data_IF_577645699472
#
_entry.id   IF_577645699472
#
_cell.length_a   1.000
_cell.length_b   1.000
_cell.length_c   1.000
_cell.angle_alpha   90.00
_cell.angle_beta   90.00
_cell.angle_gamma   90.00
#
_symmetry.space_group_name_H-M   'P 1'
#
loop_
_entity.id
_entity.type
_entity.pdbx_description
1 polymer ?
#
# COMPACT_ATOMS: atom_id res chain seq x y z
N UNK A 1 16.50 -26.93 -10.74
CA UNK A 1 17.09 -25.70 -10.59
C UNK A 1 15.22 -24.92 -10.38
N UNK A 2 15.65 -24.09 -9.09
CA UNK A 2 13.65 -23.39 -8.44
C UNK A 2 13.79 -21.99 -9.68
N UNK A 3 12.17 -22.40 -10.22
CA UNK A 3 11.90 -21.47 -10.95
C UNK A 3 11.63 -20.15 -10.04
N UNK A 4 11.60 -19.01 -11.11
CA UNK A 4 11.66 -17.60 -10.28
C UNK A 4 9.80 -17.32 -9.70
N UNK A 5 9.58 -17.70 -11.17
CA UNK A 5 7.67 -17.94 -10.70
C UNK A 5 6.84 -18.65 -9.65
N UNK A 6 7.41 -20.02 -9.46
CA UNK A 6 6.94 -20.53 -8.21
C UNK A 6 7.55 -19.82 -6.95
N UNK A 7 9.12 -19.43 -7.15
CA UNK A 7 9.27 -19.20 -5.53
C UNK A 7 7.93 -17.61 -5.43
N UNK A 8 8.08 -16.93 -6.36
CA UNK A 8 6.80 -15.60 -6.14
C UNK A 8 5.72 -16.10 -5.47
N UNK A 9 4.99 -17.38 -6.59
CA UNK A 9 3.16 -17.47 -6.32
C UNK A 9 3.65 -18.25 -4.43
N UNK A 10 4.65 -18.98 -4.47
CA UNK A 10 4.43 -19.61 -3.18
C UNK A 10 4.96 -18.75 -1.87
N UNK A 11 5.84 -18.18 -1.97
CA UNK A 11 6.20 -16.67 -0.95
C UNK A 11 5.85 -15.70 -0.82
N UNK A 12 4.91 -15.40 -1.94
CA UNK A 12 4.32 -14.18 -1.94
C UNK A 12 3.58 -13.31 -1.35
N UNK A 13 2.94 -13.81 -0.19
CA UNK A 13 2.61 -13.51 1.50
C UNK A 13 3.59 -13.21 1.90
N UNK A 14 4.44 -13.65 2.45
CA UNK A 14 5.63 -13.70 3.28
C UNK A 14 6.73 -12.82 2.93
N UNK A 15 6.46 -12.31 1.39
CA UNK A 15 7.64 -11.79 0.91
C UNK A 15 6.57 -10.04 1.07
N UNK A 16 5.33 -10.27 0.56
CA UNK A 16 4.55 -9.04 0.88
C UNK A 16 3.99 -8.21 1.80
N UNK A 17 4.02 -9.28 2.87
CA UNK A 17 3.53 -8.59 4.65
C UNK A 17 4.39 -8.32 5.18
N UNK A 18 5.64 -8.53 4.20
CA UNK A 18 7.32 -8.09 5.24
C UNK A 18 8.12 -7.28 4.49
N UNK A 19 8.04 -6.58 3.40
CA UNK A 19 8.76 -5.69 2.39
C UNK A 19 9.76 -5.26 2.70
N UNK A 20 10.15 -4.88 4.24
CA UNK A 20 11.71 -4.83 4.62
C UNK A 20 12.25 -5.97 5.11
N UNK A 21 11.66 -7.35 4.82
CA UNK A 21 12.52 -9.11 5.21
C UNK A 21 14.10 -8.66 4.41
N UNK A 22 15.00 -8.83 4.94
CA UNK A 22 16.58 -9.41 4.90
C UNK A 22 16.48 -10.47 3.60
N UNK A 23 17.14 -10.41 2.18
CA UNK A 23 17.39 -11.34 1.28
C UNK A 23 17.88 -12.76 1.94
N UNK A 24 18.42 -12.81 2.52
CA UNK A 24 19.12 -13.69 3.47
C UNK A 24 18.02 -14.43 4.54
N UNK A 25 16.86 -13.50 4.99
CA UNK A 25 15.67 -14.63 5.24
C UNK A 25 14.57 -14.69 4.27
N UNK A 26 15.01 -14.30 3.20
CA UNK A 26 13.74 -15.01 2.37
C UNK A 26 14.25 -16.21 1.55
N UNK A 27 15.70 -16.13 1.56
CA UNK A 27 16.53 -17.58 1.02
C UNK A 27 16.60 -18.83 2.20
N UNK A 28 16.57 -18.35 3.57
CA UNK A 28 16.53 -19.58 4.34
C UNK A 28 14.77 -20.44 4.33
N UNK A 29 13.69 -19.22 4.00
CA UNK A 29 12.32 -19.43 3.86
C UNK A 29 12.21 -20.38 2.63
N UNK A 30 12.68 -19.83 1.92
CA UNK A 30 12.47 -20.77 0.54
C UNK A 30 13.41 -21.63 0.57
N UNK A 31 14.41 -21.70 1.30
CA UNK A 31 15.20 -22.99 1.09
C UNK A 31 14.80 -24.22 2.28
N UNK A 32 14.05 -23.84 3.04
CA UNK A 32 13.44 -24.88 4.14
C UNK A 32 11.81 -24.60 3.48
N UNK A 33 10.89 -24.32 2.81
CA UNK A 33 9.87 -24.09 2.65
C UNK A 33 9.82 -25.57 1.32
N UNK A 34 10.63 -25.10 0.25
CA UNK A 34 11.40 -25.79 -0.49
C UNK A 34 11.74 -27.01 -1.02
N UNK A 35 12.81 -27.13 -0.16
CA UNK A 35 13.89 -27.67 0.35
C UNK A 35 14.76 -28.32 -0.63
N UNK A 36 14.77 -27.00 -1.30
CA UNK A 36 15.98 -26.65 -2.06
C UNK A 36 16.66 -25.05 -1.80
N UNK A 37 18.28 -25.41 -2.26
CA UNK A 37 18.70 -24.17 -1.98
C UNK A 37 18.84 -23.42 -3.40
N UNK A 38 19.11 -22.05 -2.95
CA UNK A 38 18.02 -21.04 -3.59
C UNK A 38 19.43 -20.02 -3.89
N UNK A 39 20.03 -19.43 -4.83
CA UNK A 39 20.98 -18.05 -5.40
C UNK A 39 19.96 -16.71 -4.51
N UNK A 40 20.86 -15.99 -3.57
CA UNK A 40 20.44 -14.94 -3.14
C UNK A 40 19.86 -13.88 -4.06
N UNK A 41 20.83 -14.26 -5.64
CA UNK A 41 19.92 -12.96 -6.50
C UNK A 41 18.55 -13.54 -7.18
N UNK A 42 18.15 -14.86 -7.03
CA UNK A 42 17.33 -15.39 -7.06
C UNK A 42 15.89 -14.89 -5.82
N UNK A 43 16.10 -14.82 -4.84
CA UNK A 43 15.28 -13.68 -3.85
C UNK A 43 15.28 -12.57 -3.86
N UNK A 44 16.07 -11.85 -4.39
CA UNK A 44 16.10 -10.12 -5.17
C UNK A 44 14.83 -10.30 -5.98
N UNK A 45 15.82 -11.16 -7.23
CA UNK A 45 14.40 -11.02 -8.17
C UNK A 45 12.94 -10.93 -7.80
N UNK A 46 12.53 -12.06 -7.57
CA UNK A 46 11.44 -12.48 -6.38
C UNK A 46 10.89 -11.21 -5.89
N UNK A 47 11.69 -10.91 -5.01
CA UNK A 47 11.30 -9.83 -3.96
C UNK A 47 10.46 -8.84 -4.80
N UNK A 48 11.53 -8.05 -5.73
CA UNK A 48 11.05 -7.36 -6.76
C UNK A 48 10.21 -7.56 -7.87
N UNK A 49 9.74 -8.51 -7.91
CA UNK A 49 8.48 -8.73 -8.69
C UNK A 49 7.54 -8.61 -7.66
N UNK A 50 7.26 -9.28 -6.52
CA UNK A 50 6.45 -8.89 -5.90
C UNK A 50 5.94 -7.80 -5.15
N UNK A 51 6.87 -6.73 -5.59
CA UNK A 51 6.76 -4.90 -5.10
C UNK A 51 6.10 -4.96 -6.26
N UNK A 52 6.95 -5.31 -7.58
CA UNK A 52 6.18 -4.78 -8.26
C UNK A 52 4.64 -5.00 -8.89
N UNK A 53 4.08 -6.16 -8.52
CA UNK A 53 3.23 -6.90 -9.06
C UNK A 53 2.12 -5.97 -8.13
N UNK A 54 2.34 -5.72 -6.59
CA UNK A 54 1.85 -5.38 -5.39
C UNK A 54 1.44 -3.60 -5.91
N UNK A 55 2.38 -2.80 -6.57
CA UNK A 55 2.63 -1.23 -6.73
C UNK A 55 0.99 -1.32 -7.83
N UNK A 56 1.45 -1.98 -8.93
CA UNK A 56 0.47 -2.59 -10.00
C UNK A 56 -1.19 -2.53 -9.65
N UNK A 57 -1.21 -3.52 -8.97
CA UNK A 57 -2.60 -3.99 -8.31
C UNK A 57 -3.19 -2.56 -7.39
N UNK A 58 -2.44 -1.57 -6.31
CA UNK A 58 -3.21 -0.40 -6.09
C UNK A 58 -2.98 0.33 -7.18
N UNK A 59 -2.60 1.01 -8.09
CA UNK A 59 -2.72 1.62 -8.56
C UNK A 59 -4.49 1.15 -10.12
N UNK A 60 -4.38 0.14 -10.10
CA UNK A 60 -5.80 -0.57 -10.46
C UNK A 60 -7.06 -0.28 -9.68
N UNK A 61 -6.89 -0.80 -8.54
CA UNK A 61 -7.83 -0.70 -7.79
C UNK A 61 -8.50 0.67 -7.71
N UNK A 62 -7.58 2.33 -7.38
CA UNK A 62 -7.71 3.49 -7.73
C UNK A 62 -8.23 3.55 -8.71
N UNK A 63 -8.10 3.00 -9.79
CA UNK A 63 -8.58 3.06 -11.01
C UNK A 63 -10.01 2.98 -11.34
N UNK A 64 -10.23 1.47 -10.49
CA UNK A 64 -12.12 1.67 -10.63
C UNK A 64 -13.11 2.23 -9.76
N UNK A 65 -12.52 3.69 -9.33
CA UNK A 65 -13.16 4.20 -8.31
C UNK A 65 -13.58 5.76 -8.98
N UNK A 66 -14.31 5.84 -10.52
CA UNK A 66 -13.92 7.00 -11.21
C UNK A 66 -14.94 8.14 -10.48
N UNK A 67 -14.43 8.89 -10.57
CA UNK A 67 -15.15 10.50 -10.21
C UNK A 67 -14.66 10.52 -8.54
N UNK A 68 -14.04 9.61 -8.04
CA UNK A 68 -13.16 9.79 -6.38
C UNK A 68 -12.21 10.66 -7.28
N UNK A 69 -11.64 11.60 -5.87
CA UNK A 69 -10.15 13.01 -5.77
C UNK A 69 -9.30 12.55 -5.43
N UNK A 70 -8.18 11.43 -5.92
CA UNK A 70 -7.00 11.01 -6.07
C UNK A 70 -5.48 12.38 -6.51
N UNK A 71 -5.08 12.34 -4.96
CA UNK A 71 -4.17 13.51 -5.26
C UNK A 71 -3.19 13.24 -4.45
N UNK A 72 -1.90 13.37 -5.64
CA UNK A 72 -0.85 12.91 -4.90
C UNK A 72 0.58 14.27 -5.11
N UNK A 73 1.56 14.46 -3.97
CA UNK A 73 1.88 15.51 -4.47
C UNK A 73 3.57 14.83 -3.96
N UNK A 74 4.58 15.11 -5.08
CA UNK A 74 5.92 14.68 -4.83
C UNK A 74 6.83 15.91 -4.43
N UNK A 75 7.66 15.97 -3.68
CA UNK A 75 8.49 17.17 -3.97
C UNK A 75 10.00 16.05 -4.87
N UNK A 76 10.93 17.15 -5.88
CA UNK A 76 12.11 16.94 -6.01
C UNK A 76 13.10 17.58 -5.95
N UNK A 77 14.22 17.19 -5.15
CA UNK A 77 15.43 18.28 -5.00
C UNK A 77 16.27 18.85 -6.15
N UNK A 78 16.23 18.38 -7.65
CA UNK A 78 16.28 18.66 -8.68
C UNK A 78 15.59 17.55 -9.90
N UNK A 79 15.16 18.31 -10.64
CA UNK A 79 13.95 17.74 -11.60
C UNK A 79 14.89 16.08 -12.15
N UNK A 80 16.20 15.90 -12.00
CA UNK A 80 16.79 14.50 -12.09
C UNK A 80 16.87 13.49 -11.25
N UNK A 81 16.53 14.53 -9.90
CA UNK A 81 16.10 13.58 -8.65
C UNK A 81 15.15 12.97 -8.42
N UNK A 82 15.19 11.70 -8.13
CA UNK A 82 13.99 10.58 -7.57
C UNK A 82 13.26 11.35 -6.61
N UNK A 83 11.58 11.26 -7.24
CA UNK A 83 11.01 12.07 -6.48
C UNK A 83 10.24 11.51 -4.89
N UNK A 84 10.59 12.68 -3.67
CA UNK A 84 10.28 12.14 -2.94
C UNK A 84 8.59 12.33 -2.37
N UNK A 85 8.27 11.47 -1.93
CA UNK A 85 6.59 11.66 -1.15
C UNK A 85 6.23 13.12 -0.30
N UNK A 86 5.31 14.12 -0.83
CA UNK A 86 5.23 15.01 0.16
C UNK A 86 3.45 14.30 1.03
N UNK A 87 2.49 14.35 -0.04
CA UNK A 87 1.27 14.11 0.64
C UNK A 87 0.55 13.37 -0.28
N UNK A 88 -0.75 12.24 -0.23
CA UNK A 88 -1.30 11.69 -0.80
C UNK A 88 -2.82 11.80 0.17
N UNK A 89 -3.46 12.46 -0.63
CA UNK A 89 -5.23 12.58 -0.46
C UNK A 89 -5.93 11.59 -1.80
N UNK A 90 -6.50 10.93 -0.91
CA UNK A 90 -7.77 10.26 -1.41
C UNK A 90 -9.45 10.69 -0.63
N UNK A 91 -10.69 10.69 -1.49
CA UNK A 91 -11.67 11.11 -1.08
C UNK A 91 -12.58 10.22 -2.28
N UNK A 92 -13.11 9.28 -1.79
CA UNK A 92 -13.90 8.60 -2.68
C UNK A 92 -15.11 8.99 -2.89
N UNK A 93 -15.85 9.06 -4.41
CA UNK A 93 -17.00 9.86 -4.77
C UNK A 93 -17.93 8.82 -3.60
N UNK A 94 -18.35 7.63 -3.60
CA UNK A 94 -19.01 6.71 -2.76
C UNK A 94 -19.37 7.49 -1.01
N UNK A 95 -18.23 7.94 -0.92
CA UNK A 95 -17.85 8.44 0.71
C UNK A 95 -18.43 9.81 0.39
N UNK A 96 -17.83 10.55 -0.22
CA UNK A 96 -18.39 11.87 -0.59
C UNK A 96 -20.17 12.39 -0.54
N UNK A 97 -20.68 11.16 -1.54
CA UNK A 97 -22.25 10.97 -1.48
C UNK A 97 -23.04 10.57 0.13
N UNK A 98 -22.57 9.58 0.75
CA UNK A 98 -23.04 9.12 1.99
C UNK A 98 -22.43 10.01 2.87
N UNK A 99 -21.70 11.00 2.76
CA UNK A 99 -21.37 11.85 4.18
C UNK A 99 -22.53 13.03 3.92
N UNK A 100 -23.00 13.55 2.43
CA UNK A 100 -23.93 14.80 1.99
C UNK A 100 -24.96 14.57 2.06
N UNK A 101 -25.42 12.91 1.81
CA UNK A 101 -26.65 12.73 2.00
C UNK A 101 -27.18 11.90 3.59
N UNK A 102 -26.59 11.73 3.99
CA UNK A 102 -26.50 10.81 5.02
C UNK A 102 -26.21 11.24 6.57
N UNK A 103 -25.07 11.80 6.48
CA UNK A 103 -24.28 12.58 7.63
C UNK A 103 -24.70 14.16 8.31
N UNK A 104 -24.50 14.03 9.61
CA UNK A 104 -24.71 15.86 9.96
C UNK A 104 -23.40 16.44 9.29
N UNK A 105 -23.24 18.00 9.48
CA UNK A 105 -22.56 18.63 9.03
C UNK A 105 -21.07 19.18 9.88
N UNK A 106 -20.59 17.95 10.50
CA UNK A 106 -19.75 17.91 11.31
C UNK A 106 -18.42 16.48 11.17
N UNK A 107 -17.68 17.24 10.86
CA UNK A 107 -16.38 16.44 10.82
C UNK A 107 -15.05 16.51 11.59
N UNK A 108 -14.55 15.56 12.24
CA UNK A 108 -13.02 15.40 12.87
C UNK A 108 -12.22 15.05 11.76
N UNK A 109 -11.04 15.21 12.19
CA UNK A 109 -9.86 14.63 11.96
C UNK A 109 -9.24 13.96 12.84
N UNK A 110 -8.52 12.88 12.33
CA UNK A 110 -7.72 11.74 13.47
C UNK A 110 -6.40 11.16 12.69
N UNK A 111 -5.29 11.07 13.22
CA UNK A 111 -4.29 11.04 12.54
C UNK A 111 -3.51 9.75 13.42
N UNK A 112 -3.09 8.88 12.52
CA UNK A 112 -1.81 7.91 13.21
C UNK A 112 -0.52 7.78 12.59
N UNK A 113 0.53 7.70 13.25
CA UNK A 113 1.84 7.39 12.78
C UNK A 113 1.91 5.68 12.09
N UNK A 114 2.42 5.90 10.41
CA UNK A 114 2.61 5.02 9.75
C UNK A 114 3.84 4.24 10.19
N UNK A 115 3.53 2.64 10.75
CA UNK A 115 4.72 2.10 10.76
C UNK A 115 4.82 0.95 9.50
N UNK A 116 5.59 1.16 8.67
CA UNK A 116 5.41 0.57 7.89
C UNK A 116 6.84 0.75 6.47
N UNK A 117 6.93 0.59 5.31
CA UNK A 117 7.74 0.59 4.36
C UNK A 117 8.08 2.46 4.24
N UNK A 118 6.72 2.67 3.93
CA UNK A 118 6.84 4.20 4.05
C UNK A 118 6.69 4.61 5.80
N UNK A 119 7.32 5.86 6.21
CA UNK A 119 6.46 6.43 7.61
C UNK A 119 6.24 7.62 7.07
N UNK A 120 5.25 8.47 7.80
CA UNK A 120 4.60 8.99 7.91
C UNK A 120 3.16 9.11 8.95
N UNK A 121 2.46 10.19 8.47
CA UNK A 121 1.04 9.96 9.24
C UNK A 121 0.03 10.00 8.39
N UNK A 122 -0.91 9.01 8.79
CA UNK A 122 -2.27 8.83 7.98
C UNK A 122 -3.08 9.51 8.80
N UNK A 123 -3.84 10.42 7.80
CA UNK A 123 -4.57 11.49 9.32
C UNK A 123 -6.06 10.61 8.31
N UNK A 124 -7.04 10.50 8.96
CA UNK A 124 -8.36 10.28 8.39
C UNK A 124 -9.44 11.60 8.90
N UNK A 125 -10.34 11.51 7.81
CA UNK A 125 -11.09 12.41 8.21
C UNK A 125 -12.88 11.71 8.22
N UNK A 126 -13.12 12.05 9.67
CA UNK A 126 -14.38 11.39 10.29
C UNK A 126 -15.54 11.93 10.08
N UNK A 127 -17.00 11.84 9.91
CA UNK A 127 -18.24 12.40 10.87
C UNK A 127 -19.25 11.32 11.28
N UNK A 128 -20.17 12.27 11.48
CA UNK A 128 -21.47 11.82 12.25
C UNK A 128 -22.35 11.21 11.48
N UNK A 129 -22.82 10.23 11.55
CA UNK A 129 -24.17 10.21 10.66
C UNK A 129 -25.34 10.79 11.64
N UNK A 130 -26.67 10.04 11.11
CA UNK A 130 -27.78 10.18 11.55
C UNK A 130 -27.91 10.03 12.54
N UNK A 131 -27.47 8.27 12.90
CA UNK A 131 -27.70 7.43 14.01
C UNK A 131 -26.37 7.93 15.09
N UNK A 132 -25.83 9.16 14.98
CA UNK A 132 -24.86 9.14 16.16
C UNK A 132 -23.53 8.09 15.82
N UNK A 133 -23.32 7.26 14.79
CA UNK A 133 -22.19 6.82 14.62
C UNK A 133 -20.94 7.23 13.84
N UNK A 134 -19.57 7.04 13.55
CA UNK A 134 -18.89 7.19 13.01
C UNK A 134 -19.08 6.59 11.83
N UNK A 135 -18.87 7.95 10.74
CA UNK A 135 -18.66 7.44 9.35
C UNK A 135 -17.51 8.16 9.08
N UNK A 136 -16.48 6.89 7.94
CA UNK A 136 -15.59 7.40 7.04
C UNK A 136 -15.97 8.32 6.13
N UNK A 137 -14.92 9.49 6.11
CA UNK A 137 -15.24 10.89 5.19
C UNK A 137 -14.00 10.63 3.90
N UNK A 138 -12.50 10.63 4.21
CA UNK A 138 -11.56 10.76 3.51
C UNK A 138 -10.41 10.23 4.26
#
# INVERSE_FOLDING_TARGET
>A
MVNLKVIVEHFKATIGDHLKIKLREIQRRVASGMHVNVNITRCRRAKKMVKDKLAENFVHEFAKNPRSTIKMAVDRVTPESPPHFKRFYVFFEALKRGWKEGCRPMLDLDGCFLKGLFKGELLAVVGKDGNNQIYLVA
#
